data_IF_547071078623
#
_entry.id   IF_547071078623
#
_cell.length_a   1.000
_cell.length_b   1.000
_cell.length_c   1.000
_cell.angle_alpha   90.00
_cell.angle_beta   90.00
_cell.angle_gamma   90.00
#
_symmetry.space_group_name_H-M   'P 1'
#
loop_
_entity.id
_entity.type
_entity.pdbx_description
1 polymer ?
#
# COMPACT_ATOMS: atom_id res chain seq x y z
N UNK A 1 3.99 -5.31 -8.25
CA UNK A 1 4.71 -4.47 -7.11
C UNK A 1 3.67 -5.07 -5.74
N UNK A 2 4.02 -5.21 -4.37
CA UNK A 2 3.55 -6.15 -3.73
C UNK A 2 2.71 -5.37 -3.14
N UNK A 3 1.53 -5.92 -3.06
CA UNK A 3 -0.15 -5.43 -2.61
C UNK A 3 0.42 -5.13 -1.13
N UNK A 4 -0.41 -3.84 -0.14
CA UNK A 4 -0.39 -3.97 1.22
C UNK A 4 -1.23 -5.06 1.89
N UNK A 5 -0.73 -5.83 2.86
CA UNK A 5 -1.38 -6.29 3.64
C UNK A 5 -1.21 -6.12 4.93
N UNK A 6 -2.53 -5.56 5.51
CA UNK A 6 -2.83 -5.85 7.11
C UNK A 6 -3.69 -6.78 7.51
N UNK A 7 -3.84 -7.57 8.65
CA UNK A 7 -4.73 -7.79 9.11
C UNK A 7 -5.24 -7.60 10.66
N UNK A 8 -5.96 -7.70 10.84
CA UNK A 8 -6.28 -6.81 12.50
C UNK A 8 -7.75 -8.10 13.16
N UNK A 9 -7.18 -7.40 14.46
CA UNK A 9 -8.64 -8.33 15.14
C UNK A 9 -9.47 -8.43 15.06
N UNK A 10 -10.05 -6.92 14.54
CA UNK A 10 -10.76 -6.53 14.20
C UNK A 10 -11.13 -5.52 13.22
N UNK A 11 -12.27 -5.42 12.73
CA UNK A 11 -13.00 -3.97 11.68
C UNK A 11 -11.96 -2.81 12.13
N UNK A 12 -12.46 -2.66 13.47
CA UNK A 12 -12.08 -1.15 13.70
C UNK A 12 -10.18 -0.90 14.14
N UNK A 13 -10.26 -2.12 14.29
CA UNK A 13 -8.46 -1.76 14.33
C UNK A 13 -8.18 -1.67 13.14
N UNK A 14 -8.17 -2.29 11.89
CA UNK A 14 -8.38 -2.36 11.07
C UNK A 14 -8.54 -1.03 10.16
N UNK A 15 -9.41 -0.21 10.31
CA UNK A 15 -10.26 0.91 9.97
C UNK A 15 -9.52 2.51 10.33
N UNK A 16 -8.73 2.15 11.73
CA UNK A 16 -8.72 3.18 12.62
C UNK A 16 -6.72 3.43 12.38
N UNK A 17 -5.99 2.56 12.16
CA UNK A 17 -4.84 2.51 12.32
C UNK A 17 -3.88 2.49 11.03
N UNK A 18 -4.66 2.75 10.16
CA UNK A 18 -4.19 3.69 9.23
C UNK A 18 -4.26 4.90 9.10
N UNK A 19 -5.30 5.21 9.60
CA UNK A 19 -5.60 6.68 9.61
C UNK A 19 -4.17 7.49 10.27
N UNK A 20 -4.13 8.52 9.17
CA UNK A 20 -2.71 9.22 9.31
C UNK A 20 -1.19 8.84 8.95
N UNK A 21 -1.00 7.63 9.38
CA UNK A 21 -0.19 6.64 9.24
C UNK A 21 0.46 6.31 8.01
N UNK A 22 -0.86 6.05 7.05
CA UNK A 22 -0.45 5.92 5.50
C UNK A 22 -0.31 7.57 4.88
N UNK A 23 -1.00 8.41 5.19
CA UNK A 23 -0.41 9.82 5.03
C UNK A 23 0.67 10.54 5.12
N UNK A 24 1.45 10.09 6.49
CA UNK A 24 2.44 10.54 7.11
C UNK A 24 3.98 10.72 6.09
N UNK A 25 4.03 9.54 5.34
CA UNK A 25 5.04 9.64 4.73
C UNK A 25 4.60 10.32 3.07
N UNK A 26 3.91 9.99 2.46
CA UNK A 26 2.90 10.97 1.64
C UNK A 26 2.75 12.68 1.83
N UNK A 27 2.86 12.97 2.44
CA UNK A 27 2.99 14.24 3.51
C UNK A 27 3.97 14.63 3.00
N UNK A 28 5.41 13.96 4.36
CA UNK A 28 6.61 14.38 3.83
C UNK A 28 6.96 14.14 2.69
N UNK A 29 6.56 13.50 1.57
CA UNK A 29 7.24 13.21 0.50
C UNK A 29 6.51 14.04 -1.01
N UNK A 30 5.40 14.90 -0.52
CA UNK A 30 4.55 15.76 -1.14
C UNK A 30 4.53 17.06 -0.32
N UNK A 31 5.54 17.36 0.42
CA UNK A 31 5.87 18.64 0.83
C UNK A 31 6.02 19.78 0.14
N UNK A 32 5.85 21.09 0.13
CA UNK A 32 6.16 22.09 -0.49
C UNK A 32 7.24 22.55 0.08
N UNK A 33 8.31 23.15 -0.29
CA UNK A 33 9.59 23.71 0.39
C UNK A 33 9.11 25.33 0.13
N UNK A 34 9.68 26.49 1.04
CA UNK A 34 9.52 27.52 1.05
C UNK A 34 9.33 28.37 -0.37
N UNK A 35 9.71 27.81 -1.74
CA UNK A 35 9.92 28.30 -2.98
C UNK A 35 8.76 27.44 -3.31
N UNK A 36 7.68 27.19 -2.56
CA UNK A 36 5.86 26.53 -3.23
C UNK A 36 6.48 25.09 -4.22
N UNK A 37 7.30 24.54 -4.02
CA UNK A 37 7.72 23.47 -5.12
C UNK A 37 7.89 22.34 -3.92
N UNK A 38 7.50 20.94 -4.91
CA UNK A 38 7.28 19.62 -3.95
C UNK A 38 8.93 19.70 -3.72
N UNK A 39 8.96 19.38 -2.42
CA UNK A 39 10.50 18.58 -2.06
C UNK A 39 11.21 17.20 -2.86
N UNK A 40 12.35 17.80 -3.66
CA UNK A 40 12.87 16.60 -4.36
C UNK A 40 12.32 16.31 -5.73
N UNK A 41 11.65 17.65 -6.33
CA UNK A 41 11.58 17.55 -7.54
C UNK A 41 12.56 18.46 -8.20
N UNK A 42 13.62 18.03 -9.34
CA UNK A 42 14.36 19.00 -9.96
C UNK A 42 13.79 20.66 -10.98
N UNK A 43 13.20 21.14 -10.27
CA UNK A 43 11.91 22.32 -10.23
C UNK A 43 13.08 23.48 -10.26
N UNK A 44 13.17 24.70 -10.97
CA UNK A 44 13.59 25.92 -10.79
C UNK A 44 12.90 27.05 -10.15
N UNK A 45 13.13 28.02 -9.51
CA UNK A 45 12.65 28.78 -8.42
C UNK A 45 11.01 29.35 -9.29
N UNK A 46 10.78 29.21 -10.68
CA UNK A 46 9.93 29.24 -11.17
C UNK A 46 9.12 28.21 -11.45
N UNK A 47 9.47 26.66 -10.96
CA UNK A 47 8.50 25.71 -11.51
C UNK A 47 8.93 24.66 -12.51
N UNK A 48 9.80 25.02 -13.21
CA UNK A 48 10.58 24.91 -14.60
C UNK A 48 11.17 23.41 -14.91
N UNK A 49 10.72 22.51 -15.32
CA UNK A 49 12.08 21.26 -15.26
C UNK A 49 12.86 21.43 -16.31
N UNK A 50 14.21 21.48 -15.99
CA UNK A 50 15.44 21.98 -16.29
C UNK A 50 15.47 20.84 -17.54
N UNK A 51 16.39 21.51 -18.79
CA UNK A 51 16.28 20.53 -19.91
C UNK A 51 17.40 18.94 -19.23
N UNK A 52 17.02 17.57 -19.88
CA UNK A 52 17.05 16.30 -19.68
C UNK A 52 16.03 15.97 -18.22
N UNK A 53 15.71 16.96 -17.67
CA UNK A 53 14.65 16.22 -16.37
C UNK A 53 13.63 15.84 -16.82
N UNK A 54 13.33 15.80 -18.09
CA UNK A 54 11.87 15.21 -18.76
C UNK A 54 10.83 13.88 -17.94
N UNK A 55 11.52 13.23 -17.88
CA UNK A 55 11.05 11.70 -17.15
C UNK A 55 10.76 11.56 -15.67
N UNK A 56 11.25 12.96 -14.75
CA UNK A 56 10.54 13.45 -13.56
C UNK A 56 9.55 14.30 -13.25
N UNK A 57 8.88 14.90 -14.59
CA UNK A 57 7.65 15.51 -14.59
C UNK A 57 6.38 14.77 -14.02
N UNK A 58 6.61 12.98 -13.98
CA UNK A 58 5.74 12.49 -13.72
C UNK A 58 5.95 12.17 -12.33
N UNK A 59 6.90 12.72 -12.00
CA UNK A 59 7.25 11.30 -10.72
C UNK A 59 6.50 11.62 -9.46
N UNK A 60 5.39 12.87 -9.28
CA UNK A 60 4.62 13.07 -8.32
C UNK A 60 3.11 12.54 -8.98
N UNK A 61 2.78 11.85 -10.05
CA UNK A 61 1.66 11.24 -10.36
C UNK A 61 1.64 10.05 -9.80
N UNK A 62 3.21 9.25 -10.41
CA UNK A 62 3.53 8.15 -10.35
C UNK A 62 3.53 7.56 -8.80
N UNK A 63 4.10 8.32 -7.98
CA UNK A 63 4.20 8.32 -6.64
C UNK A 63 2.63 7.91 -5.83
N UNK A 64 1.71 9.35 -6.67
CA UNK A 64 0.01 9.07 -5.99
C UNK A 64 -0.58 8.03 -6.33
N UNK A 65 -0.51 7.56 -7.63
CA UNK A 65 -0.77 5.81 -8.58
C UNK A 65 -0.20 5.07 -7.68
N UNK A 66 0.94 4.90 -7.10
CA UNK A 66 1.75 3.67 -5.99
C UNK A 66 1.21 3.96 -4.72
N UNK A 67 0.61 4.91 -4.28
CA UNK A 67 -0.13 5.13 -3.12
C UNK A 67 -1.50 5.02 -3.11
N UNK A 68 -2.11 4.66 -4.11
CA UNK A 68 -3.63 3.91 -4.72
C UNK A 68 -4.00 2.72 -3.52
N UNK A 69 -4.48 3.13 -2.65
CA UNK A 69 -4.66 1.43 -2.11
C UNK A 69 -5.45 0.28 -3.08
N UNK A 70 -6.33 0.86 -4.27
CA UNK A 70 -7.17 0.22 -4.91
C UNK A 70 -6.53 -0.37 -6.09
N UNK A 71 -4.75 -0.37 -6.12
CA UNK A 71 -3.84 -0.31 -7.32
C UNK A 71 -4.54 -1.57 -8.27
N UNK A 72 -5.45 -0.87 -9.95
CA UNK A 72 -5.61 -1.77 -10.29
C UNK A 72 -7.13 -2.05 -10.42
N UNK A 73 -8.35 -1.76 -9.47
CA UNK A 73 -9.19 -1.50 -8.98
C UNK A 73 -9.76 -2.90 -8.18
N UNK A 74 -8.86 -3.45 -7.47
CA UNK A 74 -9.15 -4.03 -6.36
C UNK A 74 -9.51 -3.88 -5.35
N UNK A 75 -9.78 -4.35 -4.52
CA UNK A 75 -9.84 -4.14 -3.01
C UNK A 75 -8.42 -3.87 -2.21
N UNK A 76 -8.17 -3.03 -1.19
CA UNK A 76 -6.75 -3.25 -0.62
C UNK A 76 -7.23 -4.74 0.56
N UNK A 77 -5.84 -5.35 0.70
CA UNK A 77 -5.99 -6.72 1.40
C UNK A 77 -5.89 -6.50 2.92
N UNK A 78 -7.21 -5.77 3.20
CA UNK A 78 -7.18 -5.40 4.70
C UNK A 78 -8.32 -5.43 6.16
N UNK A 79 -8.06 -5.83 6.69
CA UNK A 79 -9.31 -6.29 7.48
C UNK A 79 -9.47 -7.71 8.98
N UNK A 80 -10.17 -7.92 9.17
CA UNK A 80 -10.27 -9.38 10.08
C UNK A 80 -9.72 -10.53 8.85
N UNK A 81 -9.05 -11.56 9.22
CA UNK A 81 -9.02 -12.69 8.92
C UNK A 81 -9.76 -13.04 7.48
N UNK A 82 -11.10 -12.70 7.83
CA UNK A 82 -12.73 -13.40 7.00
C UNK A 82 -12.11 -12.17 5.69
N UNK A 83 -12.23 -10.87 6.01
CA UNK A 83 -12.35 -10.34 4.84
C UNK A 83 -11.11 -10.21 3.92
N UNK A 84 -10.08 -10.33 4.70
CA UNK A 84 -8.75 -10.67 3.92
C UNK A 84 -9.07 -12.23 3.10
N UNK A 85 -9.56 -13.17 3.32
CA UNK A 85 -9.75 -14.40 2.58
C UNK A 85 -10.86 -14.02 1.51
N UNK A 86 -12.26 -13.36 1.75
CA UNK A 86 -13.12 -12.48 1.02
C UNK A 86 -12.35 -12.16 -0.32
N UNK A 87 -11.74 -10.82 -0.04
CA UNK A 87 -10.75 -9.89 -0.89
C UNK A 87 -9.71 -11.09 -1.74
N UNK A 88 -9.03 -11.63 -1.48
CA UNK A 88 -8.16 -12.79 -2.42
C UNK A 88 -8.89 -13.75 -2.53
N UNK A 89 -9.90 -14.03 -2.45
CA UNK A 89 -10.80 -14.81 -3.12
C UNK A 89 -11.63 -13.86 -4.44
N UNK A 90 -11.85 -12.80 -4.22
CA UNK A 90 -12.02 -11.81 -5.14
C UNK A 90 -11.44 -11.79 -6.43
N UNK A 91 -9.93 -11.39 -5.83
CA UNK A 91 -8.97 -11.17 -6.64
C UNK A 91 -8.26 -12.38 -7.34
N UNK A 92 -8.31 -14.04 -6.58
CA UNK A 92 -8.54 -15.02 -7.48
C UNK A 92 -9.66 -15.05 -8.48
N UNK A 93 -10.66 -14.89 -8.59
CA UNK A 93 -11.78 -14.77 -9.23
C UNK A 93 -11.58 -13.56 -10.50
N UNK A 94 -10.48 -12.50 -10.54
CA UNK A 94 -10.62 -11.73 -11.92
C UNK A 94 -9.08 -12.55 -12.30
N UNK A 95 -8.53 -13.56 -12.24
CA UNK A 95 -7.61 -14.39 -12.44
C UNK A 95 -6.40 -14.43 -12.63
N UNK A 96 -6.08 -13.33 -11.11
CA UNK A 96 -5.01 -13.07 -10.35
C UNK A 96 -4.94 -14.48 -9.35
N UNK A 97 -3.43 -15.04 -9.60
CA UNK A 97 -3.10 -16.23 -8.30
C UNK A 97 -1.79 -16.27 -8.15
N UNK A 98 -0.96 -15.16 -8.49
CA UNK A 98 -0.33 -14.81 -7.44
C UNK A 98 0.10 -13.14 -6.95
N UNK A 99 0.23 -13.18 -5.34
CA UNK A 99 0.02 -11.84 -4.57
C UNK A 99 1.58 -11.85 -3.90
N UNK A 100 2.27 -10.62 -4.49
CA UNK A 100 3.12 -10.04 -3.48
C UNK A 100 2.70 -9.84 -1.91
N UNK A 101 2.98 -9.95 -1.46
CA UNK A 101 2.30 -9.07 -0.05
C UNK A 101 3.53 -8.28 1.05
N UNK A 102 3.10 -7.15 1.23
CA UNK A 102 4.28 -6.15 2.14
C UNK A 102 3.30 -5.56 3.28
N UNK A 103 3.90 -6.15 4.32
CA UNK A 103 3.38 -6.58 5.62
C UNK A 103 3.58 -4.99 6.34
N UNK A 104 2.38 -4.74 6.77
CA UNK A 104 2.18 -3.42 7.38
C UNK A 104 2.28 -1.86 6.51
N UNK A 105 2.42 -0.64 7.50
CA UNK A 105 2.44 0.39 6.49
C UNK A 105 3.49 1.56 7.42
N UNK A 106 3.84 2.65 7.36
CA UNK A 106 4.83 3.85 7.70
C UNK A 106 3.89 3.77 9.28
N UNK A 107 4.84 3.90 10.32
CA UNK A 107 4.22 4.17 11.62
C UNK A 107 3.74 3.45 12.07
N UNK A 108 3.13 2.08 11.65
CA UNK A 108 2.34 0.91 12.06
C UNK A 108 3.43 0.27 13.18
N UNK A 109 3.18 0.23 14.67
CA UNK A 109 4.09 -0.41 15.89
C UNK A 109 4.13 -1.75 15.43
N UNK A 110 5.76 -2.38 15.30
CA UNK A 110 6.11 -3.51 14.60
C UNK A 110 5.54 -4.82 15.39
N UNK A 111 5.22 -5.02 16.84
CA UNK A 111 4.04 -5.59 17.44
C UNK A 111 2.83 -5.97 16.26
N UNK A 112 2.11 -5.20 16.40
CA UNK A 112 1.08 -4.77 15.46
C UNK A 112 1.30 -5.81 13.55
N UNK A 113 2.39 -5.40 13.09
CA UNK A 113 2.79 -5.73 11.93
C UNK A 113 3.24 -7.19 12.25
N UNK A 114 3.80 -7.58 13.32
CA UNK A 114 3.95 -9.12 13.57
C UNK A 114 2.76 -9.80 14.10
N UNK A 115 1.90 -9.43 14.73
CA UNK A 115 0.58 -9.92 14.65
C UNK A 115 -0.26 -10.08 13.90
N UNK A 116 0.19 -9.06 12.62
CA UNK A 116 -0.94 -9.23 11.49
C UNK A 116 0.05 -10.39 10.77
N UNK A 117 1.06 -10.43 10.60
CA UNK A 117 1.98 -11.70 9.84
C UNK A 117 1.25 -13.12 10.39
N UNK A 118 1.22 -13.31 11.47
CA UNK A 118 1.14 -14.30 12.20
C UNK A 118 -0.23 -14.96 12.06
N UNK A 119 -1.02 -14.22 11.90
CA UNK A 119 -2.83 -14.04 11.57
C UNK A 119 -2.84 -14.26 10.51
N UNK A 120 -2.02 -13.36 9.05
CA UNK A 120 -2.04 -14.24 7.88
C UNK A 120 -1.92 -14.90 7.80
N UNK A 121 -0.78 -16.04 8.34
CA UNK A 121 0.05 -16.62 8.06
C UNK A 121 -1.11 -18.35 8.77
N UNK A 122 -1.77 -17.68 10.24
CA UNK A 122 -2.33 -18.93 10.97
C UNK A 122 -3.59 -19.33 10.51
N UNK A 123 -4.49 -18.04 10.46
CA UNK A 123 -5.54 -17.45 9.85
C UNK A 123 -6.25 -17.58 8.31
N UNK A 124 -5.26 -16.66 7.32
CA UNK A 124 -6.08 -16.56 5.89
C UNK A 124 -5.26 -17.85 5.11
N UNK A 125 -4.20 -18.19 5.19
CA UNK A 125 -3.16 -19.10 4.52
C UNK A 125 -3.99 -20.62 4.22
N UNK A 126 -3.90 -20.77 5.57
CA UNK A 126 -4.79 -22.36 5.25
C UNK A 126 -6.12 -22.60 4.33
N UNK A 127 -6.40 -21.08 4.04
CA UNK A 127 -8.02 -21.26 3.09
C UNK A 127 -7.68 -21.84 1.84
N UNK A 128 -6.32 -21.23 1.11
CA UNK A 128 -5.99 -21.28 -0.22
C UNK A 128 -4.75 -22.42 -0.44
N UNK A 129 -4.57 -23.18 0.81
CA UNK A 129 -3.33 -24.34 0.62
C UNK A 129 -4.10 -25.60 -0.36
N UNK A 130 -5.08 -25.61 -0.95
CA UNK A 130 -5.41 -26.59 -1.56
C UNK A 130 -5.23 -25.91 -3.61
N UNK A 131 -3.60 -26.70 -4.02
CA UNK A 131 -3.31 -26.43 -5.26
C UNK A 131 -1.72 -27.19 -5.01
N UNK A 132 -1.45 -28.06 -5.47
CA UNK A 132 -0.04 -28.75 -5.29
C UNK A 132 0.47 -27.98 -6.41
N UNK A 133 1.85 -26.73 -5.60
CA UNK A 133 2.48 -26.06 -6.72
C UNK A 133 2.72 -27.21 -8.23
N UNK A 134 2.52 -26.54 -9.11
CA UNK A 134 2.84 -27.33 -10.46
C UNK A 134 3.78 -26.50 -11.44
#
# INVERSE_FOLDING_TARGET
>A
MAKAIYVAPTMEEAESDPIELENFSSRILSSVGATGHVIGMPTDKNGRLPKGYEAWASRQTDRNRRDDPGHAGLPPLRGTSEVVIERIKETQAQGINHIFGAFGFPGLPHEKVMRSIELFATQVMPHFQEAPAT
#
